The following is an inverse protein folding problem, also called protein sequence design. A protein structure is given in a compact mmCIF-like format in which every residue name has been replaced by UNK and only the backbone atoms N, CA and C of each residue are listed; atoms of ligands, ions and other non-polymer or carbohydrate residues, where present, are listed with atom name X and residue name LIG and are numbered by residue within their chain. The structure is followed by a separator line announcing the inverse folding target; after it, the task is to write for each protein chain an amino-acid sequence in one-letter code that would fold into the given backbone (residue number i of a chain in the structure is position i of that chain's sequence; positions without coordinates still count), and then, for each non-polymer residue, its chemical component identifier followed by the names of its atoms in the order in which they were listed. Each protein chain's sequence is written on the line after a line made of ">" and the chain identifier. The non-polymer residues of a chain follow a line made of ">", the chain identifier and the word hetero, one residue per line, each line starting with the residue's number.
data_IF_496331424236
#
_entry.id   IF_496331424236
#
_cell.length_a   1.000
_cell.length_b   1.000
_cell.length_c   1.000
_cell.angle_alpha   90.00
_cell.angle_beta   90.00
_cell.angle_gamma   90.00
#
_symmetry.space_group_name_H-M   'P 1'
#
loop_
_entity.id
_entity.type
_entity.pdbx_description
1 polymer ?
#
# COMPACT_ATOMS: atom_id res chain seq x y z
N UNK A 1 16.03 37.68 -16.31
CA UNK A 1 16.26 36.46 -16.52
C UNK A 1 16.07 35.11 -15.72
N UNK A 2 15.16 35.11 -15.27
CA UNK A 2 15.09 34.23 -14.57
C UNK A 2 15.52 32.79 -14.48
N UNK A 3 16.29 32.02 -14.50
CA UNK A 3 16.98 30.51 -14.43
C UNK A 3 16.10 29.80 -13.84
N UNK A 4 15.07 29.15 -14.20
CA UNK A 4 14.47 28.12 -13.30
C UNK A 4 15.77 26.67 -13.17
N UNK A 5 16.09 26.62 -11.96
CA UNK A 5 16.67 25.68 -11.57
C UNK A 5 15.78 24.24 -11.43
N UNK A 6 16.03 23.65 -12.73
CA UNK A 6 14.97 21.91 -12.85
C UNK A 6 15.72 21.54 -11.38
N UNK A 7 15.21 21.02 -10.09
CA UNK A 7 16.01 19.90 -9.37
C UNK A 7 15.59 18.80 -9.85
N UNK A 8 16.48 18.29 -10.12
CA UNK A 8 16.50 16.71 -10.59
C UNK A 8 16.65 16.33 -9.61
N UNK A 9 15.89 15.55 -9.31
CA UNK A 9 15.91 14.61 -8.01
C UNK A 9 16.92 13.26 -8.75
N UNK A 10 18.21 13.07 -7.66
CA UNK A 10 18.67 11.59 -7.97
C UNK A 10 18.22 10.79 -8.59
N UNK A 11 18.58 9.80 -9.67
CA UNK A 11 17.58 8.63 -10.33
C UNK A 11 17.34 7.63 -9.01
N UNK A 12 18.32 7.06 -7.85
CA UNK A 12 18.13 6.47 -7.26
C UNK A 12 16.78 7.02 -6.19
N UNK A 13 16.78 8.30 -6.02
CA UNK A 13 15.54 8.03 -5.32
C UNK A 13 13.93 8.13 -6.00
N UNK A 14 14.24 8.20 -6.94
CA UNK A 14 12.84 8.01 -8.63
C UNK A 14 12.54 6.40 -7.96
N UNK A 15 13.96 5.77 -8.38
CA UNK A 15 13.39 4.11 -8.28
C UNK A 15 13.22 3.81 -7.09
N UNK A 16 13.11 4.20 -6.12
CA UNK A 16 13.09 4.03 -4.55
C UNK A 16 11.23 4.38 -4.39
N UNK A 17 11.32 5.40 -5.21
CA UNK A 17 9.68 6.04 -5.09
C UNK A 17 8.71 5.20 -5.65
N UNK A 18 9.26 5.27 -7.01
CA UNK A 18 8.34 3.73 -7.45
C UNK A 18 8.27 2.31 -7.37
N UNK A 19 8.81 1.71 -6.20
CA UNK A 19 9.04 0.91 -5.80
C UNK A 19 8.02 0.39 -4.56
N UNK A 20 7.88 1.93 -3.77
CA UNK A 20 6.92 1.51 -2.43
C UNK A 20 5.44 2.30 -3.38
N UNK A 21 5.63 3.16 -4.16
CA UNK A 21 4.01 3.37 -5.02
C UNK A 21 3.60 1.88 -5.42
N UNK A 22 4.72 1.28 -5.86
CA UNK A 22 3.70 -0.20 -6.65
C UNK A 22 3.73 -1.11 -5.62
N UNK A 23 4.24 -0.94 -4.50
CA UNK A 23 3.86 -2.07 -3.25
C UNK A 23 2.79 -1.61 -2.70
N UNK A 24 2.38 -0.30 -2.32
CA UNK A 24 0.79 0.21 -1.66
C UNK A 24 0.16 -0.05 -2.82
N UNK A 25 0.27 0.20 -4.34
CA UNK A 25 -0.59 -0.08 -5.16
C UNK A 25 -1.47 -1.56 -5.38
N UNK A 26 -0.42 -2.32 -5.41
CA UNK A 26 -0.19 -4.26 -5.40
C UNK A 26 -1.22 -4.74 -3.95
N UNK A 27 -0.84 -3.87 -2.71
CA UNK A 27 -1.47 -3.85 -1.60
C UNK A 27 -3.05 -3.63 -0.97
N UNK A 28 -3.06 -2.25 -1.17
CA UNK A 28 -4.23 -1.67 -1.98
C UNK A 28 -5.29 -3.06 -2.64
N UNK A 29 -4.47 -3.16 -4.21
CA UNK A 29 -5.53 -3.92 -5.18
C UNK A 29 -6.09 -5.45 -4.33
N UNK A 30 -5.43 -5.73 -3.47
CA UNK A 30 -5.30 -7.42 -2.95
C UNK A 30 -6.49 -7.29 -1.50
N UNK A 31 -6.23 -6.07 -0.98
CA UNK A 31 -7.63 -5.53 -0.08
C UNK A 31 -9.12 -5.59 -0.69
N UNK A 32 -8.92 -4.59 -1.92
CA UNK A 32 -9.89 -4.93 -2.44
C UNK A 32 -10.59 -6.14 -2.98
N UNK A 33 -9.49 -7.05 -3.57
CA UNK A 33 -9.82 -8.28 -4.17
C UNK A 33 -10.39 -9.01 -2.72
N UNK A 34 -10.43 -9.29 -1.63
CA UNK A 34 -10.61 -9.72 -0.70
C UNK A 34 -12.12 -8.99 -0.11
N UNK A 35 -12.22 -7.95 -0.24
CA UNK A 35 -13.18 -7.61 -0.24
C UNK A 35 -14.34 -7.34 -1.39
N UNK A 36 -14.00 -7.88 -2.46
CA UNK A 36 -14.97 -7.85 -3.42
C UNK A 36 -15.72 -9.83 -3.44
N UNK A 37 -15.09 -10.62 -2.70
CA UNK A 37 -15.83 -11.55 -2.26
C UNK A 37 -17.32 -11.47 -1.67
N UNK A 38 -16.92 -10.49 -0.88
CA UNK A 38 -18.20 -10.40 -0.10
C UNK A 38 -19.19 -9.18 -0.34
N UNK A 39 -18.57 -7.82 -1.19
CA UNK A 39 -19.12 -6.93 -1.23
C UNK A 39 -18.23 -5.92 -2.15
N UNK A 40 -18.97 -5.01 -2.42
CA UNK A 40 -18.60 -3.69 -3.24
C UNK A 40 -18.51 -2.38 -2.50
N UNK A 41 -17.30 -1.72 -2.36
CA UNK A 41 -16.81 -0.99 -1.73
C UNK A 41 -16.88 0.71 -2.75
N UNK A 42 -18.14 1.11 -2.31
CA UNK A 42 -18.36 2.77 -3.30
C UNK A 42 -17.72 3.96 -3.33
N UNK A 43 -16.99 4.25 -2.25
CA UNK A 43 -15.83 5.31 -2.20
C UNK A 43 -14.70 4.79 -1.62
N UNK A 44 -13.95 4.16 -3.09
CA UNK A 44 -12.15 4.32 -2.87
C UNK A 44 -11.55 6.05 -3.00
N UNK A 45 -10.85 6.03 -2.29
CA UNK A 45 -10.32 7.08 -1.92
C UNK A 45 -8.98 6.46 -0.90
N UNK A 46 -8.01 7.85 -1.65
CA UNK A 46 -7.07 7.36 -0.40
C UNK A 46 -6.68 7.48 0.91
N UNK A 47 -7.95 8.19 1.57
CA UNK A 47 -7.60 8.43 2.67
C UNK A 47 -8.79 7.05 3.96
N UNK A 48 -9.48 6.00 2.67
CA UNK A 48 -10.09 4.98 3.13
C UNK A 48 -8.86 3.63 3.21
N UNK A 49 -7.73 3.86 2.75
CA UNK A 49 -6.72 3.01 2.80
C UNK A 49 -5.87 3.39 4.01
N UNK A 50 -5.29 2.24 4.49
CA UNK A 50 -4.37 2.28 5.67
C UNK A 50 -3.22 1.45 5.34
N UNK A 51 -2.62 1.74 5.67
CA UNK A 51 -0.92 1.04 5.33
C UNK A 51 -0.19 0.79 6.44
N UNK A 52 0.20 -0.15 6.71
CA UNK A 52 1.02 -0.57 8.38
C UNK A 52 2.09 -1.43 7.66
N UNK A 53 3.23 -1.23 8.55
CA UNK A 53 4.27 -1.88 8.40
C UNK A 53 4.28 -3.27 9.18
N UNK A 54 4.28 -4.39 8.97
CA UNK A 54 3.80 -5.79 10.03
C UNK A 54 5.80 -5.54 10.45
N UNK A 55 6.12 -5.14 11.61
CA UNK A 55 7.31 -5.40 11.87
C UNK A 55 7.08 -6.81 12.87
N UNK A 56 7.37 -7.81 12.19
CA UNK A 56 8.06 -9.24 12.34
C UNK A 56 8.46 -9.29 14.00
N UNK A 57 7.94 -9.24 15.36
CA UNK A 57 8.85 -8.84 16.37
C UNK A 57 9.99 -9.80 16.24
N UNK A 58 10.98 -9.38 15.66
CA UNK A 58 12.43 -9.91 15.93
C UNK A 58 12.67 -8.17 16.25
N UNK A 59 13.16 -7.82 17.28
CA UNK A 59 13.79 -6.53 18.25
C UNK A 59 14.58 -6.87 18.90
N UNK A 60 15.40 -7.92 17.85
CA UNK A 60 16.57 -8.34 18.60
C UNK A 60 17.71 -7.73 17.37
N UNK A 61 17.38 -7.40 16.36
CA UNK A 61 18.63 -7.36 15.09
C UNK A 61 17.88 -5.11 15.01
N UNK A 62 17.72 -4.89 15.44
CA UNK A 62 17.44 -3.20 15.19
C UNK A 62 18.43 -2.58 16.73
N UNK A 63 19.46 -2.96 16.62
CA UNK A 63 20.96 -2.15 17.27
C UNK A 63 21.99 -2.09 16.53
N UNK A 64 22.81 -0.76 15.88
CA UNK A 64 23.62 -1.12 14.70
C UNK A 64 23.14 -0.94 13.30
N UNK A 65 22.58 0.01 13.16
CA UNK A 65 23.16 1.07 12.03
C UNK A 65 22.80 1.94 12.28
N UNK A 66 22.92 2.93 12.65
CA UNK A 66 23.19 4.46 12.40
C UNK A 66 23.68 4.88 10.67
N UNK A 67 23.12 5.61 10.18
CA UNK A 67 23.77 6.01 8.63
C UNK A 67 23.78 5.08 7.54
N UNK A 68 23.06 5.79 6.41
CA UNK A 68 22.68 4.51 5.37
C UNK A 68 21.97 2.98 5.26
N UNK A 69 20.47 3.14 5.35
CA UNK A 69 19.98 1.99 3.95
C UNK A 69 18.23 2.51 4.35
N UNK A 70 17.67 3.36 3.12
CA UNK A 70 16.72 3.19 2.70
C UNK A 70 16.01 1.83 2.85
N UNK A 71 15.68 1.12 3.85
CA UNK A 71 15.05 -0.95 3.78
C UNK A 71 14.09 -0.81 2.77
N UNK A 72 14.66 -1.01 2.07
CA UNK A 72 13.69 -1.93 1.04
C UNK A 72 12.47 -3.04 2.06
N UNK A 73 11.31 -2.14 1.66
CA UNK A 73 10.02 -2.72 2.61
C UNK A 73 9.97 -4.49 1.92
N UNK A 74 9.87 -5.39 2.05
CA UNK A 74 9.99 -6.68 1.58
C UNK A 74 7.92 -6.94 1.18
N UNK A 75 7.68 -7.47 0.51
CA UNK A 75 6.36 -7.17 -0.16
C UNK A 75 5.16 -7.74 1.09
N UNK A 76 5.81 -8.75 1.60
CA UNK A 76 5.18 -9.65 3.01
C UNK A 76 5.69 -8.46 4.04
N UNK A 77 5.95 -7.44 4.25
CA UNK A 77 6.43 -6.72 5.26
C UNK A 77 4.99 -5.52 5.46
N UNK A 78 4.34 -5.46 4.26
CA UNK A 78 3.37 -4.46 4.01
C UNK A 78 1.62 -5.04 3.85
N UNK A 79 0.85 -4.52 5.19
CA UNK A 79 -0.51 -5.06 4.91
C UNK A 79 -1.24 -3.68 4.68
N UNK A 80 -2.77 -3.62 4.52
CA UNK A 80 -2.92 -2.62 3.48
C UNK A 80 -4.65 -3.09 3.80
N UNK A 81 -5.22 -2.31 4.53
CA UNK A 81 -6.65 -2.45 5.34
C UNK A 81 -7.08 -1.51 4.51
N UNK A 82 -8.93 -1.33 4.01
CA UNK A 82 -9.81 -0.60 3.48
C UNK A 82 -10.81 -0.52 4.82
N UNK A 83 -11.33 0.95 5.18
CA UNK A 83 -11.97 1.26 6.10
C UNK A 83 -13.36 2.13 5.39
N UNK A 84 -13.74 2.77 6.19
CA UNK A 84 -15.13 3.85 6.21
C UNK A 84 -16.04 2.84 4.85
N UNK A 85 -16.77 2.02 5.61
CA UNK A 85 -17.84 1.04 4.72
C UNK A 85 -18.88 1.53 5.10
N UNK A 86 -19.28 2.40 5.08
CA UNK A 86 -20.58 3.60 5.23
C UNK A 86 -21.54 3.17 3.68
N UNK A 87 -20.45 3.61 3.13
CA UNK A 87 -21.18 3.65 1.36
C UNK A 87 -20.86 1.66 0.37
N UNK A 88 -20.56 0.98 1.58
CA UNK A 88 -20.35 -0.43 0.62
C UNK A 88 -21.63 -1.41 0.85
N UNK A 89 -21.85 -2.10 -0.34
CA UNK A 89 -22.68 -2.72 -1.03
C UNK A 89 -22.58 -4.24 -0.41
N UNK A 90 -22.82 -4.87 0.22
CA UNK A 90 -22.65 -6.44 0.44
C UNK A 90 -23.55 -6.97 -0.24
N UNK A 91 -22.28 -8.19 -0.95
CA UNK A 91 -23.33 -8.86 -2.15
C UNK A 91 -23.75 -10.27 -1.44
N UNK A 92 -25.17 -10.64 -1.52
CA UNK A 92 -25.71 -11.87 -1.40
C UNK A 92 -24.58 -12.81 -1.32
N UNK A 93 -24.78 -14.04 -0.73
CA UNK A 93 -24.57 -15.36 -0.79
C UNK A 93 -24.15 -15.78 -2.29
N UNK A 94 -25.38 -15.98 -2.63
CA UNK A 94 -25.61 -16.52 -3.93
C UNK A 94 -25.00 -15.73 -5.11
N UNK A 95 -24.58 -14.65 -5.33
CA UNK A 95 -23.77 -13.80 -6.07
C UNK A 95 -22.08 -14.50 -5.81
N UNK A 96 -21.98 -14.56 -4.84
CA UNK A 96 -20.53 -14.69 -4.59
C UNK A 96 -19.57 -15.61 -5.84
N UNK A 97 -20.20 -16.76 -5.80
CA UNK A 97 -20.24 -17.64 -7.02
C UNK A 97 -19.91 -17.71 -8.93
N UNK A 98 -20.20 -16.24 -9.26
CA UNK A 98 -20.42 -16.12 -10.19
C UNK A 98 -19.38 -15.07 -10.89
N UNK A 99 -17.96 -14.47 -10.06
CA UNK A 99 -17.10 -13.95 -10.57
C UNK A 99 -15.93 -15.17 -10.00
N UNK A 100 -15.71 -15.78 -11.56
CA UNK A 100 -14.14 -16.84 -11.73
C UNK A 100 -13.53 -15.66 -13.07
#
# INVERSE_FOLDING_TARGET
>A
MKNAMETNAPQETRIIAYNLITKISICAAKALQHFHKYGIHLDIKSSNFVTFSKHTKNEEKLKEKENDLIEEIEDDQLECKIIDFNTSVLLPAEDAVAIK
#
